data_IF_051421158202
#
_entry.id   IF_051421158202
#
_cell.length_a   1.000
_cell.length_b   1.000
_cell.length_c   1.000
_cell.angle_alpha   90.00
_cell.angle_beta   90.00
_cell.angle_gamma   90.00
#
_symmetry.space_group_name_H-M   'P 1'
#
loop_
_entity.id
_entity.type
_entity.pdbx_description
1 polymer ?
#
# COMPACT_ATOMS: atom_id res chain seq x y z
N UNK A 1 3.35 23.97 -3.86
CA UNK A 1 3.87 23.26 -4.72
C UNK A 1 2.41 22.05 -5.50
N UNK A 2 3.00 21.76 -6.33
CA UNK A 2 1.65 20.98 -6.69
C UNK A 2 2.21 19.54 -5.93
N UNK A 3 0.73 18.60 -5.65
CA UNK A 3 1.67 17.58 -5.22
C UNK A 3 1.09 16.46 -6.42
N UNK A 4 2.60 15.91 -6.04
CA UNK A 4 2.62 14.49 -7.56
C UNK A 4 1.92 13.24 -6.61
N UNK A 5 0.54 13.12 -7.16
CA UNK A 5 0.26 11.93 -6.50
C UNK A 5 -0.08 11.33 -5.17
N UNK A 6 -0.58 10.73 -4.48
CA UNK A 6 -0.01 10.00 -3.73
C UNK A 6 -0.04 8.60 -3.72
N UNK A 7 1.33 8.30 -2.76
CA UNK A 7 1.47 7.21 -3.45
C UNK A 7 1.23 5.57 -2.66
N UNK A 8 0.78 6.41 -1.52
CA UNK A 8 0.30 5.51 -0.27
C UNK A 8 -0.44 6.36 0.82
N UNK A 9 -1.80 5.68 1.43
CA UNK A 9 -2.29 6.02 2.61
C UNK A 9 -2.59 5.19 3.82
N UNK A 10 -2.26 5.67 4.99
CA UNK A 10 -2.61 4.90 6.49
C UNK A 10 -3.41 5.62 7.72
N UNK A 11 -4.22 5.15 7.95
CA UNK A 11 -5.20 5.76 9.32
C UNK A 11 -3.96 5.53 10.44
N UNK A 12 -4.14 6.87 11.10
CA UNK A 12 -3.51 6.78 12.38
C UNK A 12 -4.14 5.73 13.34
N UNK A 13 -3.39 4.57 13.87
CA UNK A 13 -4.57 3.54 14.71
C UNK A 13 -5.12 4.49 16.11
N UNK A 14 -4.55 5.34 16.25
CA UNK A 14 -4.92 5.72 17.72
C UNK A 14 -6.53 7.20 17.56
N UNK A 15 -6.74 7.53 16.05
CA UNK A 15 -7.42 8.87 15.21
C UNK A 15 -8.78 8.32 15.89
N UNK A 16 -9.19 7.18 15.80
CA UNK A 16 -10.30 6.45 15.28
C UNK A 16 -11.12 7.16 13.73
N UNK A 17 -10.01 6.61 12.91
CA UNK A 17 -10.07 7.04 11.35
C UNK A 17 -10.49 8.64 11.13
N UNK A 18 -10.32 9.25 11.86
CA UNK A 18 -10.16 11.08 11.84
C UNK A 18 -8.97 11.57 11.38
N UNK A 19 -7.65 10.65 11.12
CA UNK A 19 -6.30 11.26 10.69
C UNK A 19 -6.21 10.39 9.52
N UNK A 20 -6.01 11.07 8.69
CA UNK A 20 -5.22 10.16 7.21
C UNK A 20 -4.04 10.58 6.79
N UNK A 21 -2.65 9.59 6.96
CA UNK A 21 -1.69 10.00 6.67
C UNK A 21 -1.27 9.82 4.60
N UNK A 22 -0.76 10.74 3.99
CA UNK A 22 -0.58 10.73 3.08
C UNK A 22 0.97 10.65 2.75
N UNK A 23 1.64 9.70 1.71
CA UNK A 23 3.20 9.77 1.22
C UNK A 23 2.94 10.70 0.03
N UNK A 24 3.40 11.03 -0.57
CA UNK A 24 3.37 11.82 -2.09
C UNK A 24 4.95 11.56 -2.86
N UNK A 25 4.45 11.52 -4.07
CA UNK A 25 5.76 10.82 -5.45
C UNK A 25 6.71 12.81 -5.39
N UNK A 26 7.75 12.84 -5.23
CA UNK A 26 8.22 13.78 -5.66
C UNK A 26 8.46 15.25 -4.73
N UNK A 27 7.76 14.89 -3.36
CA UNK A 27 8.19 15.85 -2.22
C UNK A 27 8.42 14.98 -1.10
N UNK A 28 9.64 15.41 -0.64
CA UNK A 28 9.94 14.79 0.60
C UNK A 28 9.52 14.38 1.90
N UNK A 29 7.97 14.72 2.07
CA UNK A 29 7.11 14.83 2.71
C UNK A 29 5.81 14.29 3.22
N UNK A 30 5.24 13.68 4.17
CA UNK A 30 4.00 13.40 4.66
C UNK A 30 3.47 14.23 5.05
N UNK A 31 2.20 14.25 4.63
CA UNK A 31 0.81 14.87 5.01
C UNK A 31 -0.18 14.46 5.93
N UNK A 32 -0.68 15.16 7.31
CA UNK A 32 -1.97 14.40 8.08
C UNK A 32 -2.79 15.61 6.65
N UNK A 33 -4.00 14.45 6.69
CA UNK A 33 -5.18 15.03 6.30
C UNK A 33 -5.82 14.87 7.29
N UNK A 34 -6.65 15.49 8.10
CA UNK A 34 -7.60 15.93 9.36
C UNK A 34 -9.07 16.02 8.25
N UNK A 35 -10.06 14.30 8.85
CA UNK A 35 -10.94 14.57 7.82
C UNK A 35 -12.11 14.93 9.04
N UNK A 36 -12.29 15.15 10.14
CA UNK A 36 -12.91 16.00 10.90
C UNK A 36 -13.03 17.80 10.23
N UNK A 37 -11.98 18.26 11.09
CA UNK A 37 -11.36 19.27 10.70
C UNK A 37 -11.45 19.89 8.88
N UNK A 38 -10.99 18.82 8.20
CA UNK A 38 -10.83 19.33 7.09
C UNK A 38 -9.75 19.49 6.60
N UNK A 39 -9.30 19.57 7.45
CA UNK A 39 -7.54 20.53 6.90
C UNK A 39 -6.60 19.51 6.50
N UNK A 40 -5.32 20.01 5.72
CA UNK A 40 -4.44 19.37 5.65
C UNK A 40 -3.30 19.98 5.86
N UNK A 41 -1.90 19.44 6.68
CA UNK A 41 -1.15 19.93 7.35
C UNK A 41 0.21 18.93 6.80
N UNK A 42 0.83 19.72 6.97
CA UNK A 42 2.86 19.23 5.84
C UNK A 42 2.90 18.61 7.43
N UNK A 43 3.84 17.45 7.49
CA UNK A 43 4.50 16.59 8.76
C UNK A 43 6.21 17.43 8.34
N UNK A 44 6.57 17.52 9.42
CA UNK A 44 8.25 18.56 9.59
C UNK A 44 8.66 17.31 8.49
N UNK A 45 9.86 18.29 7.77
CA UNK A 45 10.48 17.56 6.55
C UNK A 45 11.34 16.59 7.04
N UNK A 46 11.38 15.15 6.38
CA UNK A 46 12.05 14.36 7.01
C UNK A 46 13.47 13.86 6.18
N UNK A 47 13.89 15.14 5.96
CA UNK A 47 15.65 15.03 5.67
C UNK A 47 15.87 15.71 4.19
N UNK A 48 16.44 15.98 3.49
CA UNK A 48 16.64 16.32 2.12
C UNK A 48 15.60 16.15 1.77
N UNK A 49 15.62 17.07 0.32
CA UNK A 49 14.85 17.08 -0.77
C UNK A 49 14.94 15.92 -1.28
N UNK A 50 15.57 15.21 -1.45
CA UNK A 50 15.91 14.07 -1.66
C UNK A 50 15.46 13.02 -1.61
N UNK A 51 14.67 12.81 0.29
CA UNK A 51 14.17 11.63 0.94
C UNK A 51 12.36 11.60 0.37
N UNK A 52 12.33 10.69 -0.19
CA UNK A 52 11.16 10.19 -0.61
C UNK A 52 10.27 8.93 0.25
N UNK A 53 9.71 9.58 1.10
CA UNK A 53 8.77 8.44 1.94
C UNK A 53 7.77 7.94 0.81
N UNK A 54 7.84 6.61 1.05
CA UNK A 54 6.77 5.77 0.04
C UNK A 54 5.97 4.99 1.06
N UNK A 55 5.72 4.65 2.31
CA UNK A 55 5.00 3.91 2.43
C UNK A 55 4.88 4.52 4.47
N UNK A 56 4.11 4.39 4.58
CA UNK A 56 3.65 4.82 5.91
C UNK A 56 2.98 3.38 6.90
N UNK A 57 3.94 2.86 8.11
CA UNK A 57 3.24 1.95 8.89
C UNK A 57 3.78 2.33 10.52
N UNK A 58 2.85 1.74 11.53
CA UNK A 58 3.22 2.05 12.53
C UNK A 58 3.57 1.11 13.57
N UNK A 59 4.35 1.33 14.93
CA UNK A 59 4.70 0.45 15.82
C UNK A 59 2.43 -0.18 16.35
N UNK A 60 3.17 -1.58 16.92
CA UNK A 60 2.19 -2.13 17.39
C UNK A 60 1.75 -2.20 19.17
N UNK A 61 3.15 -1.87 19.84
CA UNK A 61 3.62 -1.40 21.13
C UNK A 61 2.42 -0.02 21.43
N UNK A 62 2.62 0.16 22.93
CA UNK A 62 1.54 0.86 23.46
C UNK A 62 1.76 2.74 22.62
N UNK A 63 3.07 2.91 22.58
CA UNK A 63 2.52 4.07 21.62
C UNK A 63 2.67 4.41 20.17
N UNK A 64 2.36 3.36 19.20
CA UNK A 64 2.05 3.79 18.05
C UNK A 64 2.93 4.69 17.01
N UNK A 65 4.05 4.68 17.12
CA UNK A 65 4.79 5.00 16.67
C UNK A 65 5.04 5.34 15.11
N UNK A 66 4.92 5.97 14.46
CA UNK A 66 4.99 6.20 12.74
C UNK A 66 6.27 5.72 12.26
N UNK A 67 6.30 4.71 11.63
CA UNK A 67 7.20 4.43 10.72
C UNK A 67 7.17 4.48 9.09
N UNK A 68 8.32 5.34 8.64
CA UNK A 68 8.19 5.85 7.38
C UNK A 68 9.55 5.00 6.53
N UNK A 69 8.94 4.19 5.15
CA UNK A 69 9.97 3.65 4.68
C UNK A 69 10.52 4.69 3.50
N UNK A 70 11.43 5.21 2.72
CA UNK A 70 11.93 5.90 2.21
C UNK A 70 12.82 5.12 0.41
N UNK A 71 12.57 6.00 -0.45
CA UNK A 71 12.80 5.46 -1.85
C UNK A 71 13.89 6.56 -1.67
N UNK A 72 15.67 6.20 -1.55
CA UNK A 72 16.60 6.62 -1.09
C UNK A 72 17.47 6.46 -2.29
N UNK A 73 17.90 7.40 -3.37
CA UNK A 73 18.75 7.86 -4.28
C UNK A 73 20.22 7.51 -3.57
N UNK A 74 20.46 7.97 -2.18
CA UNK A 74 21.77 8.97 -1.74
C UNK A 74 21.78 7.90 -0.32
N UNK A 75 23.05 7.68 0.37
CA UNK A 75 23.30 7.32 1.73
C UNK A 75 22.27 7.25 2.91
N UNK A 76 21.49 7.00 3.48
CA UNK A 76 20.46 7.20 4.61
C UNK A 76 20.33 5.46 5.06
N UNK A 77 19.45 5.64 6.38
CA UNK A 77 18.97 4.73 6.75
C UNK A 77 17.36 4.73 5.39
N UNK A 78 16.90 3.41 5.00
CA UNK A 78 15.19 2.78 4.74
C UNK A 78 14.33 3.25 5.32
N UNK A 79 14.41 2.74 6.44
CA UNK A 79 13.43 3.04 7.28
C UNK A 79 13.38 4.53 8.68
N UNK A 80 12.74 4.93 9.11
CA UNK A 80 12.40 5.77 9.80
C UNK A 80 11.26 5.85 11.33
N UNK A 81 11.45 5.63 12.63
CA UNK A 81 10.73 5.55 12.98
C UNK A 81 10.50 7.46 13.85
N UNK A 82 9.12 7.58 13.48
CA UNK A 82 8.78 9.02 14.13
C UNK A 82 7.99 8.94 15.23
N UNK A 83 8.52 9.57 16.90
CA UNK A 83 7.87 9.42 18.06
C UNK A 83 6.63 9.86 18.25
N UNK A 84 5.69 9.59 18.29
CA UNK A 84 4.16 10.14 18.58
C UNK A 84 4.48 11.31 20.18
N UNK A 85 5.29 10.78 20.64
CA UNK A 85 5.51 11.24 22.20
C UNK A 85 6.34 12.48 21.63
N UNK A 86 7.13 13.00 21.03
CA UNK A 86 7.01 14.16 19.97
C UNK A 86 6.50 15.10 19.03
N UNK A 87 5.11 14.60 18.88
CA UNK A 87 4.36 14.93 17.28
C UNK A 87 5.06 14.71 16.03
N UNK A 88 5.41 13.47 16.18
CA UNK A 88 6.58 13.42 15.12
C UNK A 88 7.65 13.83 14.63
N UNK A 89 8.72 14.73 15.55
CA UNK A 89 9.45 15.54 15.55
C UNK A 89 10.53 14.85 15.73
N UNK A 90 10.88 14.14 16.90
CA UNK A 90 12.40 13.17 17.11
C UNK A 90 11.85 11.97 16.20
N UNK A 91 12.92 11.54 15.73
CA UNK A 91 13.12 10.24 14.64
C UNK A 91 14.48 9.44 15.05
N UNK A 92 14.42 8.20 15.02
CA UNK A 92 14.96 7.31 15.11
C UNK A 92 15.55 6.28 13.44
N UNK A 93 16.64 6.25 13.37
CA UNK A 93 17.08 5.75 12.00
C UNK A 93 17.30 4.53 12.23
N UNK A 94 16.39 3.25 11.19
CA UNK A 94 16.66 2.05 11.18
C UNK A 94 18.24 1.88 10.57
N UNK A 95 19.28 1.30 10.79
CA UNK A 95 20.22 1.74 9.99
C UNK A 95 21.08 0.06 10.12
N UNK A 96 21.08 -0.47 8.87
CA UNK A 96 21.97 -1.60 8.74
C UNK A 96 23.10 -1.04 7.43
N UNK A 97 24.25 -1.44 7.41
CA UNK A 97 25.07 -1.33 6.91
C UNK A 97 25.02 -2.27 5.56
N UNK A 98 24.00 -2.76 5.31
CA UNK A 98 23.96 -3.63 4.05
C UNK A 98 22.69 -2.40 3.39
N UNK A 99 21.77 -1.84 3.93
CA UNK A 99 21.13 -1.22 3.02
C UNK A 99 21.10 -0.39 2.85
N UNK A 100 22.16 0.29 2.23
CA UNK A 100 22.98 1.38 2.05
C UNK A 100 22.87 1.67 0.33
N UNK A 101 21.69 2.79 0.04
CA UNK A 101 21.93 3.19 -1.63
C UNK A 101 20.37 2.07 -1.82
N UNK A 102 19.60 1.56 -1.02
CA UNK A 102 18.76 0.92 -1.81
C UNK A 102 16.84 1.38 -0.98
N UNK A 103 16.43 1.78 -2.03
CA UNK A 103 15.05 2.35 -1.54
C UNK A 103 14.00 0.94 -1.04
N UNK A 104 13.30 1.57 -0.53
CA UNK A 104 12.06 0.22 0.38
C UNK A 104 10.66 0.54 -0.42
N UNK A 105 10.21 -0.93 -1.32
CA UNK A 105 9.65 -1.01 -2.24
C UNK A 105 8.19 -1.36 -1.50
N UNK A 106 8.44 -2.13 -0.44
CA UNK A 106 7.35 -2.91 0.18
C UNK A 106 7.59 -2.60 1.82
N UNK A 107 6.39 -2.52 2.45
CA UNK A 107 7.07 -2.51 4.29
C UNK A 107 5.75 -2.91 4.83
N UNK A 108 5.25 -3.73 5.70
CA UNK A 108 4.37 -4.02 6.53
C UNK A 108 5.13 -4.09 8.21
N UNK A 109 3.92 -3.86 9.22
CA UNK A 109 4.40 -4.38 10.38
C UNK A 109 3.52 -5.05 10.65
N UNK A 110 4.22 -6.52 11.25
CA UNK A 110 3.31 -8.21 11.42
C UNK A 110 2.21 -7.62 13.35
N UNK A 111 0.79 -7.40 12.99
CA UNK A 111 -0.14 -6.41 13.78
C UNK A 111 0.25 -7.15 15.05
N UNK A 112 0.45 -8.95 15.30
CA UNK A 112 0.59 -9.61 16.49
C UNK A 112 2.07 -9.52 16.89
N UNK A 113 3.09 -9.65 16.19
CA UNK A 113 4.41 -9.63 16.56
C UNK A 113 5.17 -8.56 17.03
N UNK A 114 4.57 -7.67 15.92
CA UNK A 114 5.34 -6.07 15.78
C UNK A 114 6.37 -5.92 14.99
N UNK A 115 7.03 -6.77 14.65
CA UNK A 115 7.83 -7.37 13.13
C UNK A 115 8.07 -6.11 12.20
N UNK A 116 8.97 -5.81 11.67
CA UNK A 116 8.63 -4.44 10.14
C UNK A 116 9.59 -5.93 9.49
N UNK A 117 8.39 -6.01 8.49
CA UNK A 117 9.04 -6.37 7.23
C UNK A 117 9.04 -5.60 5.55
N UNK A 118 10.16 -6.09 5.51
CA UNK A 118 10.30 -5.26 4.11
C UNK A 118 11.25 -5.46 2.53
N UNK A 119 11.03 -4.84 1.35
CA UNK A 119 12.14 -5.05 0.54
C UNK A 119 12.46 -4.20 -0.01
N UNK A 120 13.74 -4.24 -0.09
CA UNK A 120 14.42 -3.28 -0.97
C UNK A 120 14.65 -3.70 -2.45
N UNK A 121 14.86 -2.01 -3.61
CA UNK A 121 14.73 -2.39 -4.66
C UNK A 121 15.99 -3.20 -5.36
N UNK A 122 16.00 -3.67 -6.17
CA UNK A 122 17.53 -4.60 -6.97
C UNK A 122 17.99 -5.39 -5.54
N UNK A 123 17.20 -5.75 -4.62
CA UNK A 123 18.20 -6.38 -3.93
C UNK A 123 17.55 -7.82 -3.45
N UNK A 124 17.51 -9.19 -2.99
CA UNK A 124 17.17 -10.69 -2.63
C UNK A 124 17.79 -10.25 -1.38
N UNK A 125 17.47 -10.72 -0.55
CA UNK A 125 16.32 -11.03 0.00
C UNK A 125 15.05 -10.40 0.78
N UNK A 126 14.02 -10.68 0.82
CA UNK A 126 13.56 -10.31 1.71
C UNK A 126 13.95 -9.78 3.26
N UNK A 127 13.63 -8.53 3.77
CA UNK A 127 13.61 -8.84 5.37
C UNK A 127 13.21 -8.04 6.14
N UNK A 128 13.17 -8.36 7.80
CA UNK A 128 13.05 -8.53 8.76
C UNK A 128 13.49 -7.51 9.52
N UNK A 129 12.35 -6.68 10.59
CA UNK A 129 13.42 -5.91 11.66
C UNK A 129 12.78 -6.57 12.95
N UNK A 130 13.52 -7.05 14.13
CA UNK A 130 12.81 -7.01 15.26
C UNK A 130 13.26 -5.72 16.48
N UNK A 131 12.30 -5.11 16.53
CA UNK A 131 12.44 -3.72 17.56
C UNK A 131 12.43 -4.36 18.84
N UNK A 132 12.35 -5.28 19.54
CA UNK A 132 12.55 -6.03 21.02
C UNK A 132 14.34 -6.35 20.76
N UNK A 133 14.58 -7.12 19.73
CA UNK A 133 16.25 -7.47 19.51
C UNK A 133 17.00 -6.20 18.99
N UNK A 134 16.80 -5.38 18.07
CA UNK A 134 17.18 -4.57 17.24
C UNK A 134 17.79 -5.31 16.06
N UNK A 135 17.59 -6.52 15.69
CA UNK A 135 18.47 -7.61 14.62
C UNK A 135 17.42 -7.73 13.03
N UNK A 136 18.40 -7.14 13.04
CA UNK A 136 17.80 -6.94 11.08
C UNK A 136 18.43 -8.83 10.61
N UNK A 137 17.32 -9.35 9.87
CA UNK A 137 17.34 -10.88 9.59
C UNK A 137 17.02 -10.62 7.88
N UNK A 138 17.06 -11.58 7.41
CA UNK A 138 16.74 -12.25 6.35
C UNK A 138 15.42 -13.48 6.14
N UNK A 139 14.48 -13.34 5.31
CA UNK A 139 13.89 -14.41 4.73
C UNK A 139 13.41 -14.38 3.70
N UNK A 140 13.08 -15.53 2.56
CA UNK A 140 12.42 -15.66 1.37
C UNK A 140 13.54 -15.25 0.19
N UNK A 141 14.59 -15.94 0.31
CA UNK A 141 15.60 -15.76 -0.43
C UNK A 141 15.20 -15.91 -2.27
N UNK A 142 14.26 -16.39 -2.70
CA UNK A 142 13.60 -17.12 -4.09
C UNK A 142 13.18 -16.00 -4.87
N UNK A 143 12.84 -14.79 -4.14
CA UNK A 143 11.96 -13.71 -5.37
C UNK A 143 12.79 -13.02 -5.94
N UNK A 144 13.09 -13.16 -6.79
CA UNK A 144 13.74 -12.22 -8.20
C UNK A 144 13.49 -11.18 -7.83
N UNK A 145 13.77 -9.94 -7.16
CA UNK A 145 13.21 -8.56 -6.86
C UNK A 145 13.74 -7.48 -7.64
N UNK A 146 14.18 -8.08 -9.06
CA UNK A 146 14.07 -6.17 -9.64
C UNK A 146 12.88 -5.78 -9.81
N UNK A 147 12.24 -5.91 -9.02
CA UNK A 147 10.91 -5.79 -9.20
C UNK A 147 10.52 -5.04 -7.75
N UNK A 148 9.22 -3.83 -7.92
CA UNK A 148 8.92 -3.08 -7.22
C UNK A 148 7.47 -3.86 -6.51
N UNK A 149 7.56 -4.12 -5.41
CA UNK A 149 6.92 -5.02 -4.73
C UNK A 149 5.98 -4.26 -3.40
N UNK A 150 4.46 -3.95 -3.29
CA UNK A 150 4.05 -3.74 -2.62
C UNK A 150 3.69 -4.32 -1.65
N UNK A 151 3.51 -4.41 -0.21
CA UNK A 151 3.29 -6.06 0.38
C UNK A 151 2.00 -5.05 1.69
N UNK A 152 0.88 -5.87 2.42
CA UNK A 152 -0.07 -5.77 3.17
C UNK A 152 -0.62 -6.99 3.51
N UNK A 153 -0.16 -6.78 4.85
CA UNK A 153 -0.47 -7.62 6.08
C UNK A 153 -2.12 -7.48 5.87
N UNK A 154 -2.29 -9.00 6.62
CA UNK A 154 -3.58 -9.35 6.78
C UNK A 154 -4.36 -8.65 8.05
N UNK A 155 -4.75 -8.05 8.58
CA UNK A 155 -5.49 -7.67 10.33
C UNK A 155 -5.09 -8.79 11.09
N UNK A 156 -5.04 -9.93 10.78
CA UNK A 156 -4.98 -11.11 11.99
C UNK A 156 -3.14 -11.42 11.93
N UNK A 157 -2.63 -11.11 10.58
CA UNK A 157 -1.59 -11.60 10.56
C UNK A 157 -1.25 -12.68 9.97
N UNK A 158 -2.11 -13.84 10.23
CA UNK A 158 -1.75 -14.79 9.38
C UNK A 158 -0.93 -14.94 7.77
N UNK A 159 -1.37 -13.54 6.63
CA UNK A 159 -0.59 -13.84 6.15
C UNK A 159 -0.62 -12.65 5.40
N UNK A 160 0.45 -12.24 4.40
CA UNK A 160 0.74 -11.12 3.79
C UNK A 160 0.40 -11.17 2.08
N UNK A 161 -0.03 -10.21 1.48
CA UNK A 161 0.06 -10.08 0.26
C UNK A 161 1.17 -9.64 -0.35
N UNK A 162 1.78 -9.66 -1.65
CA UNK A 162 2.70 -9.14 -2.23
C UNK A 162 2.17 -8.58 -3.64
N UNK A 163 1.80 -7.48 -3.81
CA UNK A 163 1.31 -6.42 -5.59
C UNK A 163 2.54 -6.10 -5.87
N UNK A 164 2.53 -6.68 -7.20
CA UNK A 164 3.47 -6.52 -8.37
C UNK A 164 3.60 -5.31 -9.16
N UNK A 165 4.34 -4.02 -8.40
CA UNK A 165 3.79 -2.91 -9.34
C UNK A 165 4.11 -2.77 -10.26
N UNK A 166 5.43 -3.41 -11.40
CA UNK A 166 5.68 -2.92 -12.41
C UNK A 166 6.67 -4.36 -12.81
N UNK A 167 6.55 -3.62 -14.05
CA UNK A 167 7.08 -2.95 -15.24
C UNK A 167 6.91 -3.12 -16.81
N UNK A 168 7.22 -4.05 -17.12
CA UNK A 168 6.87 -4.18 -18.31
C UNK A 168 5.70 -5.45 -18.56
N UNK A 169 5.27 -4.58 -19.39
CA UNK A 169 3.37 -4.98 -19.56
C UNK A 169 3.22 -6.05 -19.48
N UNK A 170 4.04 -7.46 -19.18
CA UNK A 170 3.93 -8.67 -18.76
C UNK A 170 3.48 -9.54 -17.96
N UNK A 171 4.03 -8.66 -16.84
CA UNK A 171 4.37 -9.55 -15.21
C UNK A 171 3.32 -8.53 -14.62
N UNK A 172 2.03 -8.96 -13.89
CA UNK A 172 1.12 -8.64 -13.12
C UNK A 172 0.32 -9.65 -12.47
N UNK A 173 0.69 -9.20 -11.05
CA UNK A 173 0.40 -10.53 -10.13
C UNK A 173 0.01 -9.43 -8.49
N UNK A 174 -0.86 -10.77 -7.66
CA UNK A 174 -0.67 -10.70 -6.37
C UNK A 174 -0.23 -12.05 -5.79
N UNK A 175 0.56 -11.83 -4.98
CA UNK A 175 1.26 -13.28 -4.23
C UNK A 175 1.10 -13.28 -2.81
N UNK A 176 0.79 -14.41 -2.02
CA UNK A 176 0.59 -14.52 -0.76
C UNK A 176 1.47 -15.17 -0.02
N UNK A 177 2.06 -14.57 0.97
CA UNK A 177 3.04 -15.65 1.98
C UNK A 177 2.04 -15.79 3.42
N UNK A 178 2.21 -17.11 3.61
CA UNK A 178 1.54 -17.80 4.84
C UNK A 178 2.38 -17.47 6.15
N UNK A 179 1.40 -16.95 6.87
CA UNK A 179 2.32 -17.31 8.14
C UNK A 179 2.26 -18.08 9.32
N UNK A 180 3.22 -18.57 9.65
CA UNK A 180 3.93 -19.88 10.58
C UNK A 180 4.00 -19.50 12.14
N UNK A 181 2.86 -19.27 13.06
CA UNK A 181 3.09 -18.76 14.57
C UNK A 181 4.36 -19.57 14.78
N UNK A 182 4.38 -20.79 14.67
CA UNK A 182 5.16 -21.51 15.24
C UNK A 182 7.18 -21.53 15.11
N UNK A 183 7.33 -21.32 13.48
CA UNK A 183 8.27 -20.67 13.13
C UNK A 183 8.56 -19.52 13.19
N UNK A 184 7.89 -18.65 13.42
CA UNK A 184 7.48 -16.77 13.51
C UNK A 184 8.40 -16.86 11.85
N UNK A 185 7.59 -17.12 10.91
CA UNK A 185 7.95 -16.52 9.64
C UNK A 185 7.02 -17.11 8.63
N UNK A 186 7.41 -15.91 7.74
CA UNK A 186 6.44 -16.41 6.37
C UNK A 186 6.84 -17.57 5.53
N UNK A 187 6.26 -18.40 4.40
CA UNK A 187 6.36 -19.26 4.16
C UNK A 187 6.96 -18.31 2.57
N UNK A 188 7.36 -19.01 1.48
CA UNK A 188 7.97 -18.59 0.35
C UNK A 188 6.54 -18.41 -0.27
N UNK A 189 6.53 -17.01 -1.02
CA UNK A 189 5.25 -16.18 -2.49
C UNK A 189 4.72 -17.59 -2.76
N UNK A 190 4.01 -17.18 -3.58
CA UNK A 190 2.98 -17.89 -4.41
C UNK A 190 1.81 -17.21 -4.90
N UNK A 191 1.69 -17.35 -6.33
CA UNK A 191 0.77 -16.37 -7.09
C UNK A 191 -0.77 -16.49 -6.50
N UNK A 192 -1.52 -15.81 -6.14
CA UNK A 192 -2.90 -16.20 -5.69
C UNK A 192 -3.83 -15.57 -6.86
N UNK A 193 -3.46 -14.64 -7.20
CA UNK A 193 -4.44 -13.90 -8.54
C UNK A 193 -3.26 -13.65 -9.34
N UNK A 194 -3.67 -12.98 -10.79
CA UNK A 194 -3.12 -12.65 -11.62
C UNK A 194 -2.10 -13.41 -12.30
N UNK A 195 -1.46 -13.15 -13.50
CA UNK A 195 -0.24 -13.94 -14.14
C UNK A 195 1.20 -13.50 -14.07
N UNK A 196 2.17 -14.35 -13.95
CA UNK A 196 3.58 -13.59 -14.13
C UNK A 196 4.43 -13.57 -15.22
N UNK A 197 3.23 -13.52 -16.43
CA UNK A 197 4.30 -12.98 -18.05
C UNK A 197 3.05 -12.70 -18.54
N UNK A 198 1.66 -12.06 -18.35
CA UNK A 198 0.44 -11.74 -19.08
C UNK A 198 -0.60 -10.43 -18.09
N UNK A 199 0.05 -9.32 -17.80
CA UNK A 199 -0.75 -8.60 -17.28
C UNK A 199 -2.29 -8.52 -18.46
N UNK A 200 -2.88 -7.52 -17.64
CA UNK A 200 -4.52 -6.81 -18.40
C UNK A 200 -5.61 -6.85 -17.53
N UNK A 201 -6.91 -7.10 -18.14
CA UNK A 201 -7.92 -6.76 -17.18
C UNK A 201 -8.90 -7.96 -17.77
N UNK A 202 -9.19 -8.88 -16.79
CA UNK A 202 -9.89 -9.75 -16.47
C UNK A 202 -10.52 -10.03 -15.14
N UNK A 203 -11.63 -10.13 -15.15
CA UNK A 203 -12.60 -10.82 -13.63
C UNK A 203 -12.14 -12.18 -14.24
N UNK A 204 -11.65 -13.08 -12.58
CA UNK A 204 -11.43 -14.68 -12.26
C UNK A 204 -11.20 -14.88 -11.52
N UNK A 205 -11.00 -16.35 -11.23
CA UNK A 205 -10.21 -16.91 -9.99
C UNK A 205 -8.99 -17.17 -10.58
N UNK A 206 -7.77 -16.71 -9.40
CA UNK A 206 -6.32 -17.41 -9.74
C UNK A 206 -5.61 -16.89 -10.92
N UNK A 207 -4.93 -17.92 -11.75
CA UNK A 207 -4.20 -17.49 -12.73
C UNK A 207 -5.08 -17.36 -13.99
N UNK A 208 -6.57 -17.35 -13.95
CA UNK A 208 -7.56 -17.26 -14.99
C UNK A 208 -7.86 -15.24 -14.68
N UNK A 209 -7.21 -14.95 -13.46
CA UNK A 209 -7.33 -13.16 -13.43
C UNK A 209 -6.67 -12.38 -14.09
N UNK A 210 -6.97 -11.60 -14.64
CA UNK A 210 -5.49 -10.22 -15.37
C UNK A 210 -5.46 -8.89 -14.20
N UNK A 211 -4.67 -8.57 -14.27
CA UNK A 211 -4.30 -7.39 -13.07
C UNK A 211 -3.11 -6.44 -14.24
N UNK A 212 -2.93 -5.17 -14.00
CA UNK A 212 -1.88 -4.77 -15.09
C UNK A 212 -1.87 -3.15 -13.82
N UNK A 213 -0.46 -3.48 -12.74
CA UNK A 213 0.12 -2.84 -11.84
C UNK A 213 -0.72 -2.20 -10.90
N UNK A 214 -1.00 -3.51 -9.80
CA UNK A 214 -1.75 -3.67 -8.45
C UNK A 214 -0.77 -2.68 -8.06
N UNK A 215 -1.35 -1.66 -6.91
CA UNK A 215 -1.10 -0.49 -6.25
C UNK A 215 -0.68 -0.79 -5.01
N UNK A 216 -1.21 0.13 -3.84
CA UNK A 216 -1.82 -0.44 -2.84
C UNK A 216 -3.56 -1.12 -2.43
N UNK A 217 -3.47 -1.63 -1.77
CA UNK A 217 -4.67 -2.54 -1.14
C UNK A 217 -5.37 -2.54 0.44
N UNK A 218 -6.12 -2.61 1.14
CA UNK A 218 -6.50 -2.50 2.17
C UNK A 218 -7.78 -3.91 2.18
N UNK A 219 -7.50 -4.45 3.17
CA UNK A 219 -8.27 -5.32 3.85
C UNK A 219 -9.98 -4.61 4.27
N UNK A 220 -11.05 -5.15 4.26
CA UNK A 220 -12.11 -4.84 4.86
C UNK A 220 -12.99 -6.50 4.64
N UNK A 221 -13.18 -6.38 6.41
CA UNK A 221 -14.63 -7.36 6.69
C UNK A 221 -15.31 -7.00 5.96
N UNK A 222 -15.96 -8.14 5.08
CA UNK A 222 -17.50 -8.57 4.91
C UNK A 222 -18.26 -9.46 5.48
N UNK A 223 -19.24 -8.93 5.61
CA UNK A 223 -20.13 -9.21 6.99
C UNK A 223 -21.09 -10.64 6.47
N UNK A 224 -21.24 -10.94 5.39
CA UNK A 224 -21.55 -11.81 4.40
C UNK A 224 -20.75 -13.10 4.38
N UNK A 225 -19.66 -13.17 5.21
CA UNK A 225 -18.41 -14.63 5.20
C UNK A 225 -18.54 -14.85 6.77
N UNK A 226 -20.04 -14.78 7.75
CA UNK A 226 -19.68 -14.31 8.79
C UNK A 226 -19.74 -16.08 9.38
N UNK A 227 -18.25 -16.32 9.72
CA UNK A 227 -18.33 -17.77 10.79
C UNK A 227 -17.24 -18.63 9.36
N UNK A 228 -16.42 -18.02 8.38
CA UNK A 228 -16.04 -18.61 7.71
C UNK A 228 -14.39 -18.34 8.27
N UNK A 229 -13.92 -19.20 7.71
CA UNK A 229 -12.09 -18.85 8.39
C UNK A 229 -11.28 -17.53 7.98
N UNK A 230 -11.94 -16.97 7.00
CA UNK A 230 -11.50 -15.35 6.31
C UNK A 230 -12.38 -14.64 5.92
N UNK A 231 -12.92 -13.77 6.88
CA UNK A 231 -14.02 -12.89 6.38
C UNK A 231 -13.56 -11.39 6.06
N UNK A 232 -12.37 -11.69 5.53
CA UNK A 232 -11.91 -10.22 4.68
C UNK A 232 -11.69 -10.02 3.11
N UNK A 233 -12.17 -9.22 2.43
CA UNK A 233 -12.27 -8.99 1.03
C UNK A 233 -11.05 -7.85 1.05
N UNK A 234 -10.21 -7.94 0.35
CA UNK A 234 -8.84 -7.23 -0.39
C UNK A 234 -8.85 -5.97 -1.31
N UNK A 235 -9.17 -5.23 -0.92
CA UNK A 235 -9.49 -4.04 -2.05
C UNK A 235 -8.23 -3.10 -2.82
N UNK A 236 -7.79 -3.18 -3.89
CA UNK A 236 -6.58 -3.04 -4.46
C UNK A 236 -6.56 -2.26 -5.74
N UNK A 237 -6.04 -0.81 -5.78
CA UNK A 237 -6.29 -0.06 -6.79
C UNK A 237 -5.49 -0.82 -8.26
N UNK A 238 -5.91 -0.98 -9.08
CA UNK A 238 -5.54 -1.94 -10.51
C UNK A 238 -4.80 -0.64 -11.72
N UNK A 239 -3.88 -0.03 -11.74
CA UNK A 239 -3.51 1.28 -11.68
C UNK A 239 -3.62 1.40 -13.62
N UNK A 240 -2.90 0.36 -13.77
CA UNK A 240 -3.00 0.46 -15.89
C UNK A 240 -4.04 0.55 -16.53
N UNK A 241 -5.16 -0.04 -15.26
CA UNK A 241 -6.38 -0.78 -15.52
C UNK A 241 -7.61 0.50 -15.03
N UNK A 242 -6.93 1.73 -14.38
CA UNK A 242 -7.69 2.56 -14.39
C UNK A 242 -9.31 2.12 -13.24
N UNK A 243 -8.99 1.14 -12.14
CA UNK A 243 -10.11 1.11 -11.68
C UNK A 243 -9.64 0.09 -10.12
N UNK A 244 -10.38 0.01 -9.26
CA UNK A 244 -10.07 -0.72 -8.37
C UNK A 244 -11.33 -2.44 -8.05
N UNK A 245 -10.45 -3.23 -7.70
CA UNK A 245 -10.71 -4.25 -7.86
C UNK A 245 -10.55 -4.85 -6.34
N UNK A 246 -11.78 -5.80 -6.13
CA UNK A 246 -11.76 -6.93 -4.93
C UNK A 246 -10.86 -8.51 -5.82
N UNK A 247 -10.26 -8.72 -4.51
CA UNK A 247 -9.99 -10.18 -4.46
C UNK A 247 -10.43 -10.75 -3.07
N UNK A 248 -11.29 -11.68 -3.02
CA UNK A 248 -11.73 -12.94 -2.14
C UNK A 248 -10.83 -13.80 -1.69
N UNK A 249 -10.80 -13.97 -0.31
CA UNK A 249 -9.52 -15.52 0.38
C UNK A 249 -9.51 -16.20 -0.57
N UNK A 250 -10.50 -16.95 -1.60
CA UNK A 250 -10.39 -17.90 -2.19
C UNK A 250 -10.10 -17.53 -3.46
N UNK A 251 -9.16 -16.41 -3.79
CA UNK A 251 -8.48 -15.63 -5.03
C UNK A 251 -9.06 -15.46 -6.46
N UNK A 252 -10.57 -14.87 -6.02
CA UNK A 252 -11.32 -14.31 -6.83
C UNK A 252 -11.27 -12.92 -7.38
N UNK A 253 -10.57 -12.62 -8.29
CA UNK A 253 -10.55 -11.07 -8.71
C UNK A 253 -12.12 -10.54 -9.08
N UNK A 254 -12.51 -9.36 -8.56
CA UNK A 254 -13.83 -9.09 -9.42
C UNK A 254 -13.28 -7.35 -9.49
N UNK A 255 -14.19 -6.07 -10.62
CA UNK A 255 -14.14 -5.11 -10.77
C UNK A 255 -14.81 -4.34 -9.18
N UNK A 256 -14.56 -3.57 -8.57
CA UNK A 256 -15.67 -2.46 -7.47
C UNK A 256 -15.66 -1.78 -8.21
N UNK A 257 -15.01 -0.43 -8.99
CA UNK A 257 -15.19 0.61 -9.00
C UNK A 257 -14.68 0.99 -10.47
N UNK A 258 -15.19 1.79 -10.91
CA UNK A 258 -14.66 2.65 -12.23
C UNK A 258 -14.24 1.84 -13.37
N UNK A 259 -13.89 2.14 -14.98
CA UNK A 259 -14.17 1.94 -16.30
C UNK A 259 -15.84 2.08 -16.52
N UNK A 260 -16.17 2.62 -15.76
CA UNK A 260 -17.73 3.14 -16.37
C UNK A 260 -17.96 3.89 -17.88
N UNK A 261 -18.82 3.13 -18.90
CA UNK A 261 -19.38 2.51 -19.82
C UNK A 261 -18.49 1.93 -20.27
N UNK A 262 -17.51 0.58 -19.54
CA UNK A 262 -16.36 -0.18 -20.49
C UNK A 262 -15.21 0.64 -20.76
N UNK A 263 -14.85 1.87 -20.86
CA UNK A 263 -13.89 2.47 -21.06
C UNK A 263 -12.64 1.44 -20.73
N UNK A 264 -11.70 2.35 -21.61
CA UNK A 264 -10.21 1.30 -21.29
C UNK A 264 -9.36 2.01 -20.74
N UNK A 265 -9.79 3.52 -21.34
CA UNK A 265 -8.86 4.86 -20.98
C UNK A 265 -9.55 5.33 -19.41
N UNK A 266 -8.52 5.90 -18.86
CA UNK A 266 -8.59 6.22 -17.36
C UNK A 266 -9.18 7.99 -17.91
N UNK A 267 -10.01 8.58 -16.63
CA UNK A 267 -10.65 9.70 -16.55
C UNK A 267 -11.22 10.36 -15.09
N UNK A 268 -11.68 11.45 -15.19
CA UNK A 268 -11.82 11.62 -13.94
C UNK A 268 -13.53 12.24 -13.94
N UNK A 269 -14.35 10.99 -13.88
CA UNK A 269 -15.75 11.09 -13.94
C UNK A 269 -16.26 10.53 -12.55
N UNK A 270 -16.87 11.55 -11.59
CA UNK A 270 -17.87 10.66 -10.42
C UNK A 270 -19.06 10.08 -10.97
N UNK A 271 -20.11 8.96 -10.25
CA UNK A 271 -21.08 8.58 -10.28
C UNK A 271 -21.07 7.44 -10.21
N UNK A 272 -22.08 6.56 -10.54
CA UNK A 272 -22.23 5.04 -10.30
C UNK A 272 -21.16 3.82 -10.55
N UNK A 273 -20.93 3.06 -9.69
CA UNK A 273 -19.48 2.55 -9.35
C UNK A 273 -18.70 2.23 -10.72
N UNK A 274 -19.64 0.96 -11.23
CA UNK A 274 -19.52 0.14 -12.29
C UNK A 274 -20.16 0.71 -13.66
N UNK A 275 -20.85 1.64 -13.68
CA UNK A 275 -20.76 2.48 -15.27
C UNK A 275 -20.69 3.66 -15.42
N UNK A 276 -20.50 4.45 -14.08
CA UNK A 276 -20.23 5.97 -14.66
C UNK A 276 -19.24 6.39 -14.35
N UNK A 277 -18.49 6.20 -12.99
CA UNK A 277 -17.27 6.35 -12.45
C UNK A 277 -15.84 6.35 -13.43
N UNK A 278 -15.17 6.84 -13.18
CA UNK A 278 -13.28 6.59 -13.35
C UNK A 278 -13.08 6.91 -13.06
N UNK A 279 -11.09 6.35 -13.03
CA UNK A 279 -10.13 6.83 -12.31
C UNK A 279 -9.13 6.79 -13.37
N UNK A 280 -7.68 7.79 -12.50
CA UNK A 280 -7.23 8.15 -14.08
C UNK A 280 -5.79 7.64 -12.99
N UNK A 281 -5.26 6.64 -13.25
CA UNK A 281 -4.39 5.97 -12.50
C UNK A 281 -4.55 5.92 -11.39
N UNK A 282 -5.31 4.55 -10.44
CA UNK A 282 -5.32 4.90 -9.15
C UNK A 282 -4.26 4.36 -8.08
N UNK A 283 -3.56 4.78 -7.72
CA UNK A 283 -2.51 4.01 -6.88
C UNK A 283 -2.92 4.03 -5.07
N UNK A 284 -2.73 4.92 -4.27
CA UNK A 284 -2.99 4.67 -3.15
C UNK A 284 -4.53 4.29 -2.43
N UNK A 285 -5.01 3.76 -2.08
CA UNK A 285 -6.16 3.48 -1.21
C UNK A 285 -6.58 3.03 0.33
N UNK A 286 -7.14 3.78 0.93
CA UNK A 286 -7.70 3.11 2.50
C UNK A 286 -9.26 2.78 2.44
N UNK A 287 -9.71 2.37 3.90
CA UNK A 287 -11.03 2.28 4.21
C UNK A 287 -11.09 2.79 5.34
N UNK A 288 -12.00 3.82 5.38
CA UNK A 288 -12.67 4.41 6.56
C UNK A 288 -13.97 3.35 7.42
N UNK A 289 -13.39 2.63 8.15
CA UNK A 289 -14.31 2.23 8.74
C UNK A 289 -15.47 2.93 9.70
N UNK A 290 -15.08 3.81 10.27
CA UNK A 290 -16.09 5.04 10.81
C UNK A 290 -17.08 5.42 9.73
N UNK A 291 -16.93 5.67 8.85
CA UNK A 291 -17.33 6.63 7.54
C UNK A 291 -18.12 5.33 6.35
N UNK A 292 -17.59 3.83 6.48
CA UNK A 292 -17.78 3.31 5.85
C UNK A 292 -17.68 3.83 4.01
N UNK A 293 -16.24 4.30 3.48
CA UNK A 293 -16.03 4.51 2.55
C UNK A 293 -14.67 4.48 2.37
N UNK A 294 -14.13 4.74 1.17
CA UNK A 294 -12.77 4.27 0.57
C UNK A 294 -12.10 5.78 0.32
N UNK A 295 -10.51 6.19 0.53
CA UNK A 295 -10.23 6.81 -0.23
C UNK A 295 -9.47 6.75 -1.10
N UNK A 296 -9.16 7.01 -2.11
CA UNK A 296 -8.67 6.64 -3.36
C UNK A 296 -7.40 8.08 -4.24
N UNK A 297 -5.86 7.55 -3.69
CA UNK A 297 -4.91 8.95 -4.32
C UNK A 297 -4.97 8.51 -6.01
N UNK A 298 -5.03 9.14 -6.84
CA UNK A 298 -4.88 9.33 -7.85
C UNK A 298 -3.31 10.06 -8.67
N UNK A 299 -2.62 9.53 -9.50
CA UNK A 299 -2.02 10.03 -9.94
C UNK A 299 -1.75 11.40 -11.09
N UNK A 300 -1.72 12.73 -10.38
CA UNK A 300 -2.09 13.36 -10.84
C UNK A 300 -1.57 14.32 -12.27
N UNK A 301 -1.98 13.19 -13.80
CA UNK A 301 -2.13 13.91 -14.90
C UNK A 301 -3.16 14.20 -15.13
N UNK A 302 -3.19 15.66 -15.27
CA UNK A 302 -4.96 15.99 -15.94
C UNK A 302 -4.99 15.96 -17.56
N UNK A 303 -5.99 15.59 -18.22
CA UNK A 303 -5.73 15.35 -19.40
C UNK A 303 -5.81 16.88 -20.22
N UNK A 304 -5.88 18.21 -19.22
CA UNK A 304 -5.06 19.33 -19.93
C UNK A 304 -3.70 19.72 -19.66
N UNK A 305 -2.91 18.85 -19.55
CA UNK A 305 -1.45 19.04 -18.89
C UNK A 305 -1.21 19.33 -17.47
N UNK A 306 -2.14 19.99 -17.01
CA UNK A 306 -1.80 20.07 -15.50
C UNK A 306 -1.77 18.87 -14.34
N UNK A 307 -0.36 18.67 -13.88
CA UNK A 307 -0.34 17.67 -12.89
C UNK A 307 -0.78 18.02 -11.10
N UNK A 308 -2.44 17.50 -11.23
CA UNK A 308 -2.71 17.71 -9.99
C UNK A 308 -3.09 16.61 -9.20
N UNK A 309 -2.67 15.92 -8.22
CA UNK A 309 -3.17 14.82 -7.64
C UNK A 309 -4.39 15.04 -7.00
N UNK A 310 -5.38 13.91 -7.50
CA UNK A 310 -6.60 13.63 -6.52
C UNK A 310 -6.94 12.93 -5.69
N UNK A 311 -7.61 13.27 -4.55
CA UNK A 311 -8.23 12.16 -3.91
C UNK A 311 -9.59 12.39 -3.57
N UNK A 312 -9.88 10.70 -4.09
CA UNK A 312 -11.59 10.34 -4.61
C UNK A 312 -11.73 10.26 -3.43
N UNK A 313 -13.18 10.45 -2.72
CA UNK A 313 -14.18 9.79 -1.67
C UNK A 313 -15.10 8.59 -2.59
N UNK A 314 -15.28 7.18 -1.95
CA UNK A 314 -16.04 6.39 -2.63
C UNK A 314 -16.77 5.88 -1.25
N UNK A 315 -18.09 6.86 -1.53
CA UNK A 315 -19.04 6.07 -0.51
C UNK A 315 -20.33 5.69 -1.21
N UNK A 316 -21.30 4.74 -0.06
CA UNK A 316 -22.75 4.48 -0.56
C UNK A 316 -23.07 5.61 0.21
N UNK A 317 -24.07 6.32 -1.46
CA UNK A 317 -25.03 7.17 -0.93
C UNK A 317 -26.24 6.82 0.00
N UNK A 318 -26.63 7.76 1.11
CA UNK A 318 -27.65 7.33 2.02
C UNK A 318 -28.84 7.54 1.60
#
# INVERSE_FOLDING_TARGET
GCIKGATWFSFDPKSNFDHLYMTASGVGSCRLIDLEQKTVTMLPDLGNKTERPTIINWTVDENQDMIVSRDLSNNGAVNIVLSRASGFKTKTLLEDSQHKQKGVTGAFVHPKTGTLYYTLYETQPMWRYDFATKEFTTFASHMRTKETLRMVVHPTGKYAYLLRLYSSQQNSYIARMDYNEVLDKFSEPYIIAGHASKAGYVDGVGGNARVNGPGQGVFVKNEDYTGAEDEYDFYFTDEYNHCIRILTPTGRVTTFAGRGNGSTEGGYADGALRTEARFFHPWAIAYDEKRKCFYVGERGEKHDGTKQAVIRKIAQEE
#
